data_IF_246846412311
#
_entry.id   IF_246846412311
#
_cell.length_a   1.000
_cell.length_b   1.000
_cell.length_c   1.000
_cell.angle_alpha   90.00
_cell.angle_beta   90.00
_cell.angle_gamma   90.00
#
_symmetry.space_group_name_H-M   'P 1'
#
loop_
_entity.id
_entity.type
_entity.pdbx_description
1 polymer ?
#
# COMPACT_ATOMS: atom_id res chain seq x y z
N UNK A 1 -21.34 -8.30 8.83
CA UNK A 1 -20.29 -8.69 9.89
C UNK A 1 -18.94 -8.22 9.35
N UNK A 2 -18.18 -7.13 10.22
CA UNK A 2 -17.09 -6.71 10.23
C UNK A 2 -16.04 -8.06 10.53
N UNK A 3 -15.10 -8.20 9.45
CA UNK A 3 -13.59 -9.01 9.94
C UNK A 3 -12.86 -8.39 11.10
N UNK A 4 -12.87 -9.02 12.25
CA UNK A 4 -11.93 -8.31 13.46
C UNK A 4 -10.48 -8.71 13.57
N UNK A 5 -9.95 -9.70 12.18
CA UNK A 5 -8.93 -10.46 11.61
C UNK A 5 -8.61 -11.26 10.62
N UNK A 6 -7.26 -10.93 9.95
CA UNK A 6 -7.01 -11.53 9.04
C UNK A 6 -6.13 -12.73 9.16
N UNK A 7 -6.32 -13.60 8.17
CA UNK A 7 -4.94 -14.53 8.18
C UNK A 7 -3.78 -14.58 7.35
N UNK A 8 -2.48 -14.42 7.91
CA UNK A 8 -1.34 -14.43 7.25
C UNK A 8 -0.63 -15.32 7.25
N UNK A 9 -0.53 -16.20 6.46
CA UNK A 9 0.13 -17.57 6.36
C UNK A 9 -0.41 -18.81 7.41
N UNK A 10 -0.47 -18.86 8.61
CA UNK A 10 -0.83 -19.38 9.64
C UNK A 10 -0.79 -18.90 11.02
N UNK A 11 -0.74 -17.73 10.71
CA UNK A 11 -1.11 -16.27 12.27
C UNK A 11 -2.40 -15.73 11.84
N UNK A 12 -2.86 -15.10 13.02
CA UNK A 12 -3.85 -14.02 12.55
C UNK A 12 -3.62 -13.18 13.15
N UNK A 13 -3.51 -12.19 12.37
CA UNK A 13 -3.11 -10.72 12.00
C UNK A 13 -4.33 -9.99 12.20
N UNK A 14 -4.56 -8.63 13.13
CA UNK A 14 -5.22 -7.69 13.21
C UNK A 14 -6.06 -6.86 12.30
N UNK A 15 -7.22 -6.70 11.79
CA UNK A 15 -7.74 -6.41 10.25
C UNK A 15 -7.52 -4.86 10.75
N UNK A 16 -6.42 -4.48 10.13
CA UNK A 16 -6.03 -2.98 9.62
C UNK A 16 -6.80 -2.09 8.82
N UNK A 17 -7.71 -2.93 7.89
CA UNK A 17 -8.91 -2.46 6.66
C UNK A 17 -9.19 -1.24 7.58
N UNK A 18 -10.41 -1.65 8.61
CA UNK A 18 -11.39 -0.22 9.21
C UNK A 18 -10.53 0.74 9.34
N UNK A 19 -9.04 0.49 10.40
CA UNK A 19 -8.54 1.87 10.52
C UNK A 19 -8.20 2.59 9.42
N UNK A 20 -7.36 1.95 7.96
CA UNK A 20 -7.10 2.27 6.28
C UNK A 20 -8.28 3.26 6.08
N UNK A 21 -9.36 2.56 5.77
CA UNK A 21 -10.39 3.67 5.80
C UNK A 21 -11.43 4.08 6.65
N UNK A 22 -10.59 4.44 8.31
CA UNK A 22 -12.29 5.42 8.61
C UNK A 22 -12.05 6.54 8.27
N UNK A 23 -13.02 7.36 8.51
CA UNK A 23 -14.21 8.33 7.94
C UNK A 23 -12.42 9.53 8.31
N UNK A 24 -12.46 10.24 7.71
CA UNK A 24 -11.50 11.71 7.84
C UNK A 24 -12.06 12.77 7.37
N UNK A 25 -11.87 13.97 7.84
CA UNK A 25 -12.33 15.75 7.28
C UNK A 25 -11.73 15.91 6.08
N UNK A 26 -12.22 15.85 5.10
CA UNK A 26 -11.89 15.93 3.12
C UNK A 26 -11.76 15.01 2.93
N UNK A 27 -11.60 13.37 3.57
CA UNK A 27 -12.11 12.29 2.37
C UNK A 27 -13.51 11.74 1.49
N UNK A 28 -13.45 11.57 0.58
CA UNK A 28 -14.50 11.55 -0.19
C UNK A 28 -14.51 9.82 -0.69
N UNK A 29 -15.24 8.77 -0.40
CA UNK A 29 -15.45 8.02 -0.95
C UNK A 29 -16.46 7.62 -2.02
N UNK A 30 -15.65 6.73 -3.04
CA UNK A 30 -16.23 6.50 -4.53
C UNK A 30 -16.30 4.79 -4.19
N UNK A 31 -17.54 4.31 -4.66
CA UNK A 31 -17.87 2.92 -5.12
C UNK A 31 -18.47 2.84 -6.39
N UNK A 32 -17.48 2.17 -7.16
CA UNK A 32 -18.01 1.69 -8.31
C UNK A 32 -18.59 0.32 -8.28
N UNK A 33 -19.77 0.22 -9.20
CA UNK A 33 -20.16 -1.08 -8.83
C UNK A 33 -20.69 -1.64 -9.76
N UNK A 34 -20.66 -3.24 -10.40
CA UNK A 34 -21.37 -3.99 -11.38
C UNK A 34 -21.99 -4.83 -11.47
N UNK A 35 -23.47 -4.51 -12.36
CA UNK A 35 -24.47 -5.37 -11.83
C UNK A 35 -24.86 -5.11 -10.11
N UNK A 36 -24.56 -3.99 -9.58
CA UNK A 36 -25.04 -3.90 -8.00
C UNK A 36 -24.25 -4.29 -7.43
N UNK A 37 -22.96 -5.23 -7.85
CA UNK A 37 -22.27 -5.42 -6.73
C UNK A 37 -20.69 -4.51 -6.65
N UNK A 38 -20.79 -4.05 -5.72
CA UNK A 38 -19.27 -3.37 -5.25
C UNK A 38 -17.79 -4.23 -5.95
N UNK A 39 -17.27 -3.34 -7.06
CA UNK A 39 -16.32 -3.97 -7.53
C UNK A 39 -15.30 -3.35 -7.09
N UNK A 40 -15.02 -1.94 -6.82
CA UNK A 40 -14.02 -1.03 -6.63
C UNK A 40 -14.29 -0.19 -5.50
N UNK A 41 -13.52 -0.07 -4.35
CA UNK A 41 -14.27 1.38 -3.74
C UNK A 41 -12.66 2.34 -3.75
N UNK A 42 -12.67 3.45 -3.77
CA UNK A 42 -12.22 4.84 -4.06
C UNK A 42 -12.17 5.45 -2.94
N UNK A 43 -10.98 6.26 -2.57
CA UNK A 43 -11.12 6.76 -1.39
C UNK A 43 -9.62 8.25 -1.70
N UNK A 44 -10.70 9.18 -1.46
CA UNK A 44 -9.83 10.39 -2.37
C UNK A 44 -9.73 11.47 -0.92
N UNK A 45 -8.74 12.40 -1.50
CA UNK A 45 -8.86 13.33 -0.46
C UNK A 45 -8.24 14.95 -0.90
N UNK A 46 -8.13 15.90 -0.69
CA UNK A 46 -7.60 17.65 -1.12
C UNK A 46 -6.59 17.80 0.08
N UNK A 47 -4.99 17.72 -1.05
CA UNK A 47 -4.08 18.35 -0.07
C UNK A 47 -4.36 19.62 0.43
N UNK A 48 -3.22 20.24 1.22
CA UNK A 48 -3.00 21.72 1.44
C UNK A 48 -3.46 22.88 0.70
N UNK A 49 -3.48 22.78 -0.63
CA UNK A 49 -3.61 23.36 -2.20
C UNK A 49 -5.09 23.13 -2.28
N UNK A 50 -5.97 22.30 -1.86
CA UNK A 50 -7.26 22.19 -2.51
C UNK A 50 -7.23 21.02 -3.77
N UNK A 51 -5.87 20.78 -3.96
CA UNK A 51 -5.76 19.75 -5.59
C UNK A 51 -6.47 18.32 -4.91
N UNK A 52 -7.11 17.72 -5.31
CA UNK A 52 -7.87 16.23 -4.84
C UNK A 52 -6.92 14.92 -5.68
N UNK A 53 -6.11 14.09 -4.61
CA UNK A 53 -5.24 13.14 -5.02
C UNK A 53 -6.32 11.89 -4.41
N UNK A 54 -5.66 10.22 -5.08
CA UNK A 54 -5.98 9.13 -5.15
C UNK A 54 -5.49 8.75 -3.47
N UNK A 55 -5.82 8.40 -2.59
CA UNK A 55 -5.09 8.27 -1.33
C UNK A 55 -5.15 6.44 -0.95
N UNK A 56 -6.36 5.96 -1.42
CA UNK A 56 -6.16 4.80 -1.74
C UNK A 56 -7.37 3.90 -2.69
N UNK A 57 -6.91 2.97 -3.04
CA UNK A 57 -7.97 2.50 -3.86
C UNK A 57 -8.12 0.57 -3.26
N UNK A 58 -9.60 0.15 -3.42
CA UNK A 58 -9.49 -1.03 -3.13
C UNK A 58 -10.37 -1.65 -4.13
N UNK A 59 -9.95 -3.30 -4.60
CA UNK A 59 -10.75 -3.75 -5.82
C UNK A 59 -10.74 -5.48 -5.33
N UNK A 60 -11.75 -5.80 -5.83
CA UNK A 60 -11.74 -7.31 -5.98
C UNK A 60 -11.98 -7.77 -7.37
N UNK A 61 -10.93 -8.70 -7.67
CA UNK A 61 -11.09 -9.42 -9.04
C UNK A 61 -11.96 -10.84 -9.01
N UNK A 62 -13.31 -10.92 -9.56
CA UNK A 62 -14.06 -11.87 -8.93
C UNK A 62 -13.27 -13.63 -9.83
N UNK A 63 -12.71 -13.31 -11.03
CA UNK A 63 -11.90 -14.60 -11.79
C UNK A 63 -10.88 -15.04 -11.09
N UNK A 64 -9.90 -14.29 -10.29
CA UNK A 64 -8.93 -14.53 -9.62
C UNK A 64 -9.30 -14.92 -8.10
N UNK A 65 -10.09 -14.46 -7.30
CA UNK A 65 -10.68 -14.49 -5.98
C UNK A 65 -9.60 -13.23 -5.27
N UNK A 66 -9.06 -11.97 -6.44
CA UNK A 66 -8.37 -11.46 -5.65
C UNK A 66 -8.53 -10.28 -5.11
N UNK A 67 -8.36 -9.28 -3.69
CA UNK A 67 -8.44 -8.23 -3.24
C UNK A 67 -7.02 -7.99 -3.24
N UNK A 68 -7.16 -6.79 -3.74
CA UNK A 68 -6.45 -5.64 -3.98
C UNK A 68 -6.44 -4.54 -3.03
N UNK A 69 -5.44 -4.00 -2.01
CA UNK A 69 -5.57 -2.90 -1.29
C UNK A 69 -3.89 -1.75 -2.01
N UNK A 70 -4.55 -0.60 -2.86
CA UNK A 70 -3.50 0.32 -2.98
C UNK A 70 -3.63 1.13 -1.75
N UNK A 71 -2.32 2.00 -1.37
CA UNK A 71 -2.31 3.04 -0.50
C UNK A 71 -1.32 4.06 -1.40
N UNK A 72 -1.46 5.19 -1.77
CA UNK A 72 -1.10 6.38 -2.25
C UNK A 72 -0.70 7.49 -1.45
N UNK A 73 0.71 7.62 -0.99
CA UNK A 73 1.71 8.91 -0.75
C UNK A 73 1.96 9.97 -1.47
N UNK A 74 1.88 10.31 -1.90
CA UNK A 74 2.09 11.92 -2.77
C UNK A 74 3.81 12.85 -1.85
N UNK A 75 4.52 12.28 -2.88
CA UNK A 75 6.12 12.58 -2.46
C UNK A 75 6.59 13.73 -3.44
N UNK A 76 7.49 14.58 -3.02
CA UNK A 76 8.21 15.12 -4.17
C UNK A 76 8.65 15.11 -5.37
N UNK A 77 8.72 13.68 -5.60
CA UNK A 77 9.35 12.80 -6.72
C UNK A 77 8.50 12.04 -7.40
N UNK A 78 7.20 12.25 -7.00
CA UNK A 78 6.54 11.39 -7.76
C UNK A 78 5.11 10.17 -6.63
N UNK A 79 4.17 9.66 -6.81
CA UNK A 79 3.55 8.55 -5.79
C UNK A 79 3.99 7.78 -5.38
N UNK A 80 4.30 7.22 -4.09
CA UNK A 80 4.60 6.10 -3.78
C UNK A 80 3.52 5.17 -3.45
N UNK A 81 3.69 3.98 -4.35
CA UNK A 81 2.04 2.89 -4.04
C UNK A 81 2.57 1.79 -2.71
N UNK A 82 1.89 1.31 -1.70
CA UNK A 82 1.70 0.45 -1.19
C UNK A 82 1.03 -0.52 -1.75
N UNK A 83 1.01 -1.53 -2.12
CA UNK A 83 0.44 -2.55 -2.74
C UNK A 83 0.34 -4.03 -1.60
N UNK A 84 -1.14 -4.05 -1.53
CA UNK A 84 -1.06 -5.55 -0.89
C UNK A 84 -2.35 -6.33 -1.22
N UNK A 85 -2.01 -7.51 -1.35
CA UNK A 85 -2.86 -8.41 -2.12
C UNK A 85 -3.81 -9.56 -0.63
N UNK A 86 -4.85 -9.64 -1.04
CA UNK A 86 -5.21 -10.45 -0.61
C UNK A 86 -6.37 -11.65 -0.87
N UNK A 87 -6.37 -12.74 -0.61
CA UNK A 87 -7.08 -14.02 -1.35
C UNK A 87 -8.63 -14.39 -0.52
N UNK A 88 -9.87 -14.52 -1.23
CA UNK A 88 -11.03 -14.58 -0.76
C UNK A 88 -11.08 -15.94 -1.10
N UNK A 89 -11.26 -16.58 0.42
CA UNK A 89 -11.48 -17.98 0.32
C UNK A 89 -12.87 -18.15 1.05
N UNK A 90 -14.09 -18.11 0.30
CA UNK A 90 -15.86 -17.66 0.57
C UNK A 90 -15.89 -19.33 1.65
N UNK A 91 -15.56 -20.20 1.27
CA UNK A 91 -15.55 -21.38 2.00
C UNK A 91 -15.12 -21.39 3.65
N UNK A 92 -14.47 -20.73 3.94
CA UNK A 92 -13.75 -20.53 5.25
C UNK A 92 -14.71 -19.21 5.68
N UNK A 93 -15.95 -19.75 6.38
CA UNK A 93 -16.80 -18.58 6.78
C UNK A 93 -16.67 -16.94 7.98
N UNK A 94 -15.40 -18.36 8.78
CA UNK A 94 -15.28 -17.21 9.76
C UNK A 94 -14.31 -16.23 9.82
N UNK A 95 -12.94 -16.74 8.46
CA UNK A 95 -11.89 -15.97 8.07
C UNK A 95 -11.62 -16.06 6.93
N UNK A 96 -12.54 -15.50 5.90
CA UNK A 96 -12.89 -15.44 3.92
C UNK A 96 -11.56 -14.65 3.71
N UNK A 97 -10.90 -13.94 4.34
CA UNK A 97 -9.84 -12.69 3.61
C UNK A 97 -8.45 -13.20 4.31
N UNK A 98 -7.28 -13.70 3.39
CA UNK A 98 -6.36 -14.33 3.79
C UNK A 98 -5.24 -13.05 2.60
N UNK A 99 -4.12 -12.61 3.99
CA UNK A 99 -3.58 -11.52 3.33
C UNK A 99 -2.60 -12.55 2.58
N UNK A 100 -1.76 -12.23 1.34
CA UNK A 100 -0.65 -12.55 1.03
C UNK A 100 0.79 -12.18 1.45
N UNK A 101 0.74 -13.02 2.28
CA UNK A 101 2.50 -12.73 2.66
C UNK A 101 3.97 -12.41 2.37
N UNK A 102 3.51 -13.24 0.87
CA UNK A 102 4.79 -12.58 0.18
C UNK A 102 4.52 -11.41 -0.52
N UNK A 103 3.40 -11.13 -1.21
CA UNK A 103 2.79 -9.44 -1.51
C UNK A 103 3.51 -8.49 -0.66
N UNK A 104 2.88 -8.97 0.83
CA UNK A 104 2.65 -7.74 1.94
C UNK A 104 4.36 -7.57 1.70
N UNK A 105 5.32 -8.37 1.94
CA UNK A 105 7.01 -7.92 2.10
C UNK A 105 7.47 -7.41 1.19
N UNK A 106 7.04 -7.91 -0.02
CA UNK A 106 7.28 -7.41 -1.33
C UNK A 106 6.92 -5.77 -1.71
N UNK A 107 5.59 -5.58 -1.29
CA UNK A 107 4.79 -4.49 -1.55
C UNK A 107 5.47 -3.27 -0.53
N UNK A 108 6.04 -3.52 0.92
CA UNK A 108 6.17 -2.70 1.95
C UNK A 108 7.83 -2.30 1.75
N UNK A 109 8.89 -3.44 0.90
CA UNK A 109 10.05 -2.85 0.66
C UNK A 109 9.75 -1.78 -0.75
N UNK A 110 9.15 -2.51 -1.68
CA UNK A 110 9.04 -1.34 -2.47
C UNK A 110 8.29 -0.15 -2.46
N UNK A 111 7.62 -0.30 -1.45
CA UNK A 111 6.41 1.11 -1.17
C UNK A 111 7.92 1.98 0.10
N UNK A 112 8.60 1.30 0.52
CA UNK A 112 9.72 1.85 1.44
C UNK A 112 11.01 2.97 0.16
N UNK A 113 11.35 1.83 -0.53
CA UNK A 113 12.73 2.44 -1.48
C UNK A 113 11.77 3.42 -2.42
N UNK A 114 10.55 3.79 -2.73
CA UNK A 114 9.97 4.76 -3.12
C UNK A 114 10.13 6.15 -2.50
N UNK A 115 9.68 5.68 -1.35
CA UNK A 115 9.72 6.82 -0.35
C UNK A 115 11.25 7.26 0.47
N UNK A 116 12.12 6.43 0.93
CA UNK A 116 13.50 6.79 1.72
C UNK A 116 13.99 7.12 0.44
N UNK A 117 14.81 6.60 -0.80
CA UNK A 117 15.62 6.91 -1.40
C UNK A 117 15.15 8.04 -3.09
N UNK A 118 16.19 8.54 -3.19
CA UNK A 118 15.61 8.81 -5.11
C UNK A 118 16.12 8.20 -5.46
N UNK A 119 14.92 7.57 -6.35
CA UNK A 119 15.17 6.42 -6.78
C UNK A 119 16.05 6.29 -8.82
N UNK A 120 16.20 7.93 -9.01
CA UNK A 120 17.40 8.23 -10.25
C UNK A 120 18.56 7.44 -10.20
N UNK A 121 19.28 7.21 -8.47
CA UNK A 121 20.75 6.88 -8.78
C UNK A 121 20.73 5.43 -8.03
N UNK A 122 19.72 4.62 -8.31
CA UNK A 122 19.45 3.20 -8.16
C UNK A 122 18.54 2.47 -8.24
N UNK A 123 18.26 2.24 -9.95
CA UNK A 123 16.78 1.29 -10.26
C UNK A 123 16.83 0.11 -9.70
N UNK A 124 18.18 -0.78 -9.15
CA UNK A 124 17.25 -2.27 -8.59
C UNK A 124 17.66 -2.19 -7.16
N UNK A 125 16.47 -1.62 -6.56
CA UNK A 125 16.98 -1.53 -5.22
C UNK A 125 17.06 -3.05 -4.27
N UNK A 126 18.11 -2.82 -3.30
CA UNK A 126 17.62 -3.97 -2.51
C UNK A 126 18.55 -5.24 -3.06
N UNK A 127 19.07 -5.31 -4.08
CA UNK A 127 20.33 -5.93 -4.65
C UNK A 127 21.48 -5.91 -3.79
N UNK A 128 21.83 -4.82 -3.84
CA UNK A 128 23.32 -4.66 -3.10
C UNK A 128 23.15 -4.74 -1.31
N UNK A 129 21.78 -4.78 -0.58
CA UNK A 129 21.40 -5.42 0.66
C UNK A 129 21.71 -6.75 0.69
N UNK A 130 21.04 -7.44 -0.60
CA UNK A 130 21.01 -9.32 0.09
C UNK A 130 23.06 -9.51 0.05
N UNK A 131 23.44 -8.85 0.00
CA UNK A 131 24.61 -9.42 -0.17
C UNK A 131 25.50 -8.41 0.55
N UNK A 132 25.18 -8.88 2.13
CA UNK A 132 25.42 -8.25 3.88
C UNK A 132 27.11 -8.04 3.45
N UNK A 133 27.61 -8.54 2.70
CA UNK A 133 29.40 -7.84 2.86
C UNK A 133 29.98 -7.06 1.84
N UNK A 134 29.35 -6.45 1.31
CA UNK A 134 29.39 -5.35 0.12
C UNK A 134 29.26 -4.28 1.15
N UNK A 135 29.94 -2.70 1.13
CA UNK A 135 29.37 -1.25 1.61
C UNK A 135 28.77 -0.71 0.84
N UNK A 136 27.78 -0.10 1.15
CA UNK A 136 26.58 0.87 0.81
C UNK A 136 27.61 2.03 0.76
N UNK A 137 27.28 2.56 -0.32
CA UNK A 137 28.11 3.82 -0.77
C UNK A 137 26.85 5.11 -1.29
N UNK A 138 27.10 6.54 -0.44
CA UNK A 138 26.01 7.43 -1.15
C UNK A 138 27.01 8.35 -2.10
N UNK A 139 25.87 8.89 -2.43
CA UNK A 139 26.11 10.16 -3.26
C UNK A 139 27.24 11.20 -2.99
N UNK A 140 27.91 11.33 -1.60
CA UNK A 140 27.21 12.66 -0.70
C UNK A 140 26.38 13.42 -0.69
N UNK A 141 26.77 14.37 0.17
CA UNK A 141 25.48 15.70 0.51
C UNK A 141 26.01 17.07 0.28
N UNK A 142 25.95 18.30 -0.16
CA UNK A 142 26.78 19.60 0.27
C UNK A 142 25.66 19.80 1.58
N UNK A 143 26.42 20.35 2.27
CA UNK A 143 26.13 21.01 3.41
C UNK A 143 26.21 22.47 3.24
N UNK A 144 24.60 23.46 3.14
CA UNK A 144 24.51 24.34 2.69
C UNK A 144 24.04 25.61 4.38
N UNK A 145 24.09 26.78 4.80
CA UNK A 145 23.47 27.47 5.27
C UNK A 145 21.44 27.10 5.85
N UNK A 146 20.87 26.80 4.39
CA UNK A 146 20.01 26.31 4.93
C UNK A 146 19.59 25.18 5.57
N UNK A 147 21.02 24.03 5.83
CA UNK A 147 20.98 23.01 6.16
C UNK A 147 21.51 23.31 8.04
N UNK A 148 21.48 24.16 8.29
CA UNK A 148 22.14 24.71 9.42
C UNK A 148 20.95 25.53 10.41
#
# INVERSE_FOLDING_TARGET
MTLLSLVKGTSLEDNFMPQVMQAQPGRVVTVYCQNNMPLKVKISRADKSGKQFTELVLGFDDASRQIALMIFQPMPSGTATLNLGFEYHPEQLLMPIHLDAKQYVQGLQQFYSQTWYDNSDNPVMFQDILSTDKPIASNGFVITMQHV
#
